data_IF_888454460567
#
_entry.id   IF_888454460567
#
_cell.length_a   1.000
_cell.length_b   1.000
_cell.length_c   1.000
_cell.angle_alpha   90.00
_cell.angle_beta   90.00
_cell.angle_gamma   90.00
#
_symmetry.space_group_name_H-M   'P 1'
#
loop_
_entity.id
_entity.type
_entity.pdbx_description
1 polymer ?
#
# COMPACT_ATOMS: atom_id res chain seq x y z
N UNK A 1 5.12 13.52 4.71
CA UNK A 1 4.62 13.45 3.16
C UNK A 1 5.66 12.49 2.37
N UNK A 2 7.19 13.29 1.87
CA UNK A 2 8.08 13.10 0.82
C UNK A 2 8.73 11.84 1.32
N UNK A 3 9.12 11.22 2.03
CA UNK A 3 9.25 10.01 2.89
C UNK A 3 8.93 8.80 2.07
N UNK A 4 6.92 9.03 2.40
CA UNK A 4 6.38 7.53 1.73
C UNK A 4 6.21 7.58 0.34
N UNK A 5 6.25 8.86 -0.50
CA UNK A 5 6.47 9.42 -1.84
C UNK A 5 7.69 8.81 -2.19
N UNK A 6 8.73 8.86 -1.68
CA UNK A 6 10.19 8.70 -1.96
C UNK A 6 9.89 6.93 -1.87
N UNK A 7 9.38 5.98 -1.16
CA UNK A 7 9.74 4.38 -1.09
C UNK A 7 8.32 4.41 -1.90
N UNK A 8 7.81 4.50 -2.42
CA UNK A 8 6.78 4.00 -3.61
C UNK A 8 8.01 4.07 -5.25
N UNK A 9 9.33 4.82 -5.15
CA UNK A 9 9.94 4.68 -6.11
C UNK A 9 10.81 3.61 -5.63
N UNK A 10 10.85 2.73 -4.40
CA UNK A 10 11.73 2.38 -3.73
C UNK A 10 11.67 0.76 -4.02
N UNK A 11 10.61 0.47 -4.07
CA UNK A 11 10.25 -0.90 -4.37
C UNK A 11 10.55 -1.76 -5.55
N UNK A 12 11.15 -2.79 -5.60
CA UNK A 12 11.35 -3.35 -6.65
C UNK A 12 10.60 -3.94 -7.51
N UNK A 13 9.35 -3.51 -7.77
CA UNK A 13 8.46 -4.37 -8.58
C UNK A 13 8.47 -5.78 -8.95
N UNK A 14 9.05 -5.58 -10.27
CA UNK A 14 9.58 -6.81 -10.81
C UNK A 14 10.40 -7.52 -10.71
N UNK A 15 11.54 -6.67 -9.63
CA UNK A 15 12.20 -8.03 -8.98
C UNK A 15 11.57 -8.83 -7.78
N UNK A 16 10.72 -8.19 -7.33
CA UNK A 16 9.81 -9.35 -6.30
C UNK A 16 8.69 -9.93 -7.18
N UNK A 17 7.99 -9.43 -8.32
CA UNK A 17 6.91 -10.22 -8.72
C UNK A 17 7.64 -11.86 -9.52
N UNK A 18 8.68 -10.86 -10.70
CA UNK A 18 9.21 -11.91 -11.66
C UNK A 18 10.35 -12.45 -11.07
N UNK A 19 11.28 -12.45 -10.30
CA UNK A 19 12.54 -13.04 -9.77
C UNK A 19 12.02 -14.04 -8.76
N UNK A 20 11.50 -13.10 -7.74
CA UNK A 20 11.37 -13.72 -6.33
C UNK A 20 10.32 -14.77 -6.28
N UNK A 21 9.04 -13.85 -6.72
CA UNK A 21 7.73 -15.15 -6.57
C UNK A 21 7.01 -15.63 -7.58
N UNK A 22 8.12 -15.78 -8.81
CA UNK A 22 8.61 -16.36 -9.77
C UNK A 22 6.79 -16.43 -10.96
N UNK A 23 6.65 -14.98 -10.84
CA UNK A 23 4.93 -15.33 -12.01
C UNK A 23 3.91 -15.51 -11.17
N UNK A 24 3.80 -16.06 -9.61
CA UNK A 24 3.03 -16.28 -9.07
C UNK A 24 1.86 -15.15 -8.79
N UNK A 25 2.46 -14.12 -8.55
CA UNK A 25 2.60 -12.38 -8.64
C UNK A 25 2.40 -11.31 -9.33
N UNK A 26 1.51 -10.56 -9.47
CA UNK A 26 1.91 -9.43 -10.66
C UNK A 26 1.66 -7.69 -9.77
N UNK A 27 2.72 -6.91 -10.36
CA UNK A 27 2.57 -5.76 -9.71
C UNK A 27 1.54 -5.33 -10.15
N UNK A 28 0.64 -4.51 -8.78
CA UNK A 28 -0.69 -3.42 -9.04
C UNK A 28 -0.69 -2.45 -7.94
N UNK A 29 -0.80 -1.62 -8.05
CA UNK A 29 -0.65 -0.05 -7.70
C UNK A 29 -2.30 0.20 -7.13
N UNK A 30 -3.14 -0.12 -6.96
CA UNK A 30 -4.10 0.14 -6.53
C UNK A 30 -4.66 -0.68 -5.43
N UNK A 31 -5.64 0.13 -4.28
CA UNK A 31 -6.42 -0.91 -3.17
C UNK A 31 -7.52 -1.46 -3.94
N UNK A 32 -8.13 -1.20 -5.26
CA UNK A 32 -9.35 -2.03 -5.81
C UNK A 32 -8.29 -3.71 -6.67
N UNK A 33 -8.60 -4.76 -6.50
CA UNK A 33 -7.38 -5.67 -7.50
C UNK A 33 -8.47 -5.38 -7.86
N UNK A 34 -7.69 -5.93 -9.68
CA UNK A 34 -7.99 -6.53 -11.07
C UNK A 34 -9.09 -7.47 -11.16
N UNK A 35 -10.01 -6.52 -11.74
CA UNK A 35 -11.38 -7.28 -11.72
C UNK A 35 -12.91 -6.71 -11.16
N UNK A 36 -11.94 -5.85 -10.13
CA UNK A 36 -13.10 -5.09 -9.75
C UNK A 36 -13.82 -4.18 -10.25
N UNK A 37 -14.90 -4.12 -10.34
CA UNK A 37 -15.76 -2.54 -10.67
C UNK A 37 -14.65 -1.14 -10.19
N UNK A 38 -14.56 -0.45 -11.14
CA UNK A 38 -13.82 0.51 -10.78
C UNK A 38 -12.16 0.48 -10.48
N UNK A 39 -11.51 -0.62 -10.80
CA UNK A 39 -10.26 -0.79 -10.84
C UNK A 39 -9.35 -0.29 -11.70
N UNK A 40 -8.15 0.25 -11.11
CA UNK A 40 -7.17 0.72 -12.19
C UNK A 40 -5.94 -0.01 -12.17
N UNK A 41 -6.16 -0.40 -13.88
CA UNK A 41 -4.40 -0.98 -14.16
C UNK A 41 -2.99 -0.60 -14.23
N UNK A 42 -3.78 0.82 -14.20
CA UNK A 42 -2.10 1.60 -14.41
C UNK A 42 -0.74 1.27 -13.31
N UNK A 43 0.27 1.08 -13.60
CA UNK A 43 1.75 0.46 -12.19
C UNK A 43 2.54 2.29 -12.61
N UNK A 44 2.05 3.66 -11.94
CA UNK A 44 2.66 4.42 -12.51
C UNK A 44 3.78 4.48 -11.44
N UNK A 45 3.97 3.73 -10.84
CA UNK A 45 5.87 3.53 -9.78
C UNK A 45 6.28 2.88 -10.54
N UNK A 46 7.60 2.64 -11.01
CA UNK A 46 8.83 1.49 -11.16
C UNK A 46 9.53 1.60 -10.10
N UNK A 47 10.63 0.38 -9.71
CA UNK A 47 11.58 0.78 -9.15
C UNK A 47 12.93 1.87 -9.65
N UNK A 48 13.26 2.93 -8.87
CA UNK A 48 14.08 4.10 -9.62
C UNK A 48 15.00 4.98 -8.14
N UNK A 49 15.73 4.40 -7.57
CA UNK A 49 16.41 5.18 -6.58
C UNK A 49 16.75 6.41 -6.73
N UNK A 50 17.67 6.74 -7.88
CA UNK A 50 17.16 8.14 -8.01
C UNK A 50 16.31 8.83 -7.65
N UNK A 51 15.54 8.71 -8.16
CA UNK A 51 14.04 10.04 -7.79
C UNK A 51 14.06 10.14 -6.73
N UNK A 52 14.07 8.56 -5.98
CA UNK A 52 13.59 8.43 -4.25
C UNK A 52 14.63 9.43 -3.44
N UNK A 53 16.13 9.22 -3.95
CA UNK A 53 17.12 10.17 -3.30
C UNK A 53 16.52 11.74 -3.39
N UNK A 54 16.22 11.82 -5.22
CA UNK A 54 15.87 13.76 -5.27
C UNK A 54 14.58 14.26 -4.54
N UNK A 55 13.94 13.23 -4.37
CA UNK A 55 12.62 13.37 -3.62
C UNK A 55 13.32 13.79 -2.21
N UNK A 56 13.79 13.04 -1.29
CA UNK A 56 14.29 12.96 0.07
C UNK A 56 15.30 14.31 0.08
N UNK A 57 16.20 14.44 -0.64
CA UNK A 57 17.23 15.71 -0.78
C UNK A 57 16.44 17.06 -0.54
N UNK A 58 15.42 17.05 -1.43
CA UNK A 58 14.74 18.02 -1.74
C UNK A 58 13.77 18.51 -0.23
N UNK A 59 13.17 17.41 0.19
CA UNK A 59 12.84 17.47 1.12
C UNK A 59 13.24 17.84 2.76
N UNK A 60 15.08 17.99 2.32
CA UNK A 60 15.95 17.89 3.81
C UNK A 60 15.68 16.43 4.69
N UNK A 61 14.96 15.45 4.06
CA UNK A 61 15.50 14.36 4.92
C UNK A 61 17.15 13.81 4.70
N UNK A 62 17.61 13.61 6.27
CA UNK A 62 18.56 12.89 6.02
C UNK A 62 18.71 11.91 6.76
N UNK A 63 19.36 10.82 6.91
CA UNK A 63 19.79 9.58 7.40
C UNK A 63 18.09 9.12 7.65
N UNK A 64 17.36 8.78 6.59
CA UNK A 64 15.91 7.85 6.67
C UNK A 64 16.27 6.57 6.90
N UNK A 65 15.10 6.39 7.91
CA UNK A 65 15.36 4.72 8.32
C UNK A 65 13.82 4.51 8.86
N UNK A 66 13.11 3.23 9.21
CA UNK A 66 11.73 2.70 9.29
C UNK A 66 11.94 1.65 9.56
N UNK A 67 11.12 0.72 11.05
CA UNK A 67 10.71 -0.31 11.17
C UNK A 67 9.98 -0.87 10.28
N UNK A 68 9.95 -2.18 9.38
CA UNK A 68 8.85 -3.00 8.35
C UNK A 68 8.70 -4.07 9.45
N UNK A 69 7.58 -4.32 10.37
CA UNK A 69 6.89 -5.64 10.77
C UNK A 69 6.12 -6.30 10.01
N UNK A 70 6.60 -7.45 9.78
CA UNK A 70 6.86 -8.64 9.04
C UNK A 70 6.54 -10.16 9.66
N UNK A 71 5.69 -10.62 9.00
CA UNK A 71 5.61 -12.19 9.52
C UNK A 71 6.70 -13.17 9.08
N UNK A 72 7.17 -13.86 10.08
CA UNK A 72 8.67 -14.35 9.76
C UNK A 72 8.11 -16.07 8.92
N UNK A 73 7.80 -15.68 7.84
CA UNK A 73 7.49 -16.57 7.00
C UNK A 73 6.92 -16.30 5.48
N UNK A 74 7.75 -17.39 4.05
CA UNK A 74 7.62 -17.07 3.38
C UNK A 74 6.08 -16.98 3.08
N UNK A 75 5.64 -15.89 2.27
CA UNK A 75 6.60 -15.34 1.11
C UNK A 75 7.20 -13.70 1.68
N UNK A 76 5.91 -13.49 2.92
CA UNK A 76 6.06 -12.04 3.73
C UNK A 76 7.82 -11.44 4.15
N UNK A 77 8.42 -12.90 4.52
CA UNK A 77 10.01 -12.45 5.14
C UNK A 77 10.76 -12.01 3.91
N UNK A 78 10.76 -12.78 2.75
CA UNK A 78 11.53 -12.97 1.60
C UNK A 78 11.00 -11.37 0.87
N UNK A 79 10.13 -11.02 0.72
CA UNK A 79 9.16 -9.76 0.16
C UNK A 79 10.09 -8.51 1.31
N UNK A 80 10.30 -8.59 2.10
CA UNK A 80 10.56 -8.21 3.27
C UNK A 80 11.78 -7.27 3.17
N UNK A 81 12.84 -8.47 2.76
CA UNK A 81 14.32 -8.65 2.86
C UNK A 81 14.80 -7.84 1.21
N UNK A 82 13.76 -8.02 0.33
CA UNK A 82 13.67 -7.33 -0.81
C UNK A 82 13.36 -5.87 -1.21
N UNK A 83 12.70 -5.52 -0.48
CA UNK A 83 12.41 -4.39 0.01
C UNK A 83 13.41 -3.69 1.09
N UNK A 84 14.04 -4.42 1.93
CA UNK A 84 15.19 -3.93 2.82
C UNK A 84 16.29 -3.65 1.67
N UNK A 85 16.97 -4.30 0.90
CA UNK A 85 17.65 -4.18 0.00
C UNK A 85 17.60 -3.17 -1.21
N UNK A 86 16.07 -2.97 -1.69
CA UNK A 86 16.40 -2.14 -2.77
C UNK A 86 16.09 -0.42 -2.25
N UNK A 87 16.11 -0.41 -0.90
CA UNK A 87 15.50 0.61 -0.15
C UNK A 87 16.47 1.03 -0.03
N UNK A 88 17.23 0.26 0.52
CA UNK A 88 19.13 0.75 0.80
C UNK A 88 19.95 1.24 -0.37
N UNK A 89 19.40 1.10 -1.64
CA UNK A 89 20.21 1.65 -3.45
C UNK A 89 19.20 3.20 -3.10
N UNK A 90 18.41 3.42 -2.34
CA UNK A 90 18.16 4.33 -1.77
C UNK A 90 18.09 5.78 -1.02
N UNK A 91 19.40 5.01 -0.43
CA UNK A 91 19.81 5.81 0.84
C UNK A 91 18.45 5.39 2.02
N UNK A 92 17.80 4.50 2.24
CA UNK A 92 16.98 4.39 3.12
C UNK A 92 17.07 3.07 3.66
N UNK A 93 17.49 3.36 5.05
CA UNK A 93 17.64 2.23 6.41
C UNK A 93 16.28 1.45 6.57
N UNK A 94 15.71 -0.10 6.06
CA UNK A 94 15.22 -0.69 6.87
C UNK A 94 15.24 -1.65 7.80
N UNK A 95 14.62 -1.51 9.00
CA UNK A 95 15.26 -2.97 9.97
C UNK A 95 14.54 -3.48 10.14
N UNK A 96 14.17 -4.80 9.86
CA UNK A 96 13.09 -5.43 9.87
C UNK A 96 12.93 -6.19 11.11
N UNK A 97 11.63 -6.67 10.89
CA UNK A 97 10.97 -6.96 12.52
C UNK A 97 9.91 -8.13 12.64
N UNK A 98 10.63 -9.45 12.34
CA UNK A 98 10.21 -10.43 11.43
C UNK A 98 9.95 -11.32 13.03
N UNK A 99 8.32 -11.30 13.49
CA UNK A 99 7.53 -12.02 14.45
C UNK A 99 6.82 -13.21 13.60
N UNK A 100 5.76 -13.84 14.57
CA UNK A 100 4.83 -14.15 14.21
C UNK A 100 3.49 -13.24 13.90
N UNK A 101 2.73 -14.05 13.02
CA UNK A 101 1.52 -13.38 12.12
C UNK A 101 0.73 -12.22 13.32
N UNK A 102 0.12 -13.43 14.36
CA UNK A 102 -0.41 -12.39 15.80
C UNK A 102 0.56 -11.40 15.90
N UNK A 103 1.63 -11.59 16.57
CA UNK A 103 1.89 -10.50 17.41
C UNK A 103 2.42 -9.28 15.65
N UNK A 104 2.76 -9.20 15.35
CA UNK A 104 2.04 -8.59 13.77
C UNK A 104 1.09 -7.84 14.25
N UNK A 105 0.55 -8.70 13.73
CA UNK A 105 -0.92 -8.30 13.62
C UNK A 105 -1.31 -7.15 15.24
N UNK A 106 -0.91 -7.80 16.00
CA UNK A 106 -1.53 -6.87 17.54
C UNK A 106 -0.36 -5.43 17.25
N UNK A 107 0.64 -5.67 17.12
CA UNK A 107 1.47 -4.55 17.05
C UNK A 107 0.75 -3.24 16.17
N UNK A 108 0.34 -3.55 14.73
CA UNK A 108 -0.28 -3.10 13.77
C UNK A 108 -1.68 -2.33 14.43
N UNK A 109 -2.64 -3.04 15.18
CA UNK A 109 -3.64 -2.35 15.93
C UNK A 109 -3.58 -1.65 17.07
N UNK A 110 -2.32 -2.00 17.89
CA UNK A 110 -1.70 -1.04 18.67
C UNK A 110 -1.14 0.16 18.48
N UNK A 111 -0.71 0.67 16.62
CA UNK A 111 -0.07 1.72 16.22
C UNK A 111 0.80 1.78 16.99
N UNK A 112 2.00 0.67 16.96
CA UNK A 112 2.81 0.68 17.08
C UNK A 112 3.72 -0.15 16.01
N UNK A 113 3.46 0.17 15.02
CA UNK A 113 4.30 -0.11 13.42
C UNK A 113 5.06 1.30 13.20
N UNK A 114 5.81 1.29 12.36
CA UNK A 114 5.73 2.06 11.42
C UNK A 114 5.31 1.81 9.50
N UNK A 115 6.08 0.87 9.80
CA UNK A 115 5.52 0.34 8.59
C UNK A 115 5.18 -1.26 8.75
N UNK A 116 4.71 -2.19 7.77
CA UNK A 116 3.94 -3.49 8.21
C UNK A 116 3.69 -4.07 6.65
N UNK A 117 4.10 -5.68 6.01
CA UNK A 117 3.74 -5.97 5.01
C UNK A 117 2.65 -6.98 5.56
N UNK A 118 1.17 -7.28 5.31
CA UNK A 118 0.00 -7.57 5.17
C UNK A 118 -0.89 -8.07 3.97
N UNK A 119 -1.23 -9.12 4.06
CA UNK A 119 -2.10 -9.61 3.45
C UNK A 119 -3.70 -9.02 3.45
N UNK A 120 -4.32 -8.79 2.57
CA UNK A 120 -5.75 -7.97 2.30
C UNK A 120 -6.62 -8.94 1.48
N UNK A 121 -7.56 -9.37 1.73
CA UNK A 121 -8.93 -9.60 1.03
C UNK A 121 -9.94 -8.81 1.06
N UNK A 122 -10.19 -8.83 -0.05
CA UNK A 122 -12.22 -7.67 0.47
C UNK A 122 -13.06 -8.72 0.42
N UNK A 123 -13.81 -8.32 1.05
CA UNK A 123 -15.18 -9.27 1.92
C UNK A 123 -15.87 -9.24 1.07
N UNK A 124 -16.18 -8.40 -0.23
CA UNK A 124 -17.30 -8.64 -1.20
C UNK A 124 -17.03 -7.88 -2.51
N UNK A 125 -17.57 -8.73 -3.83
CA UNK A 125 -17.54 -8.10 -4.80
C UNK A 125 -17.73 -7.03 -4.94
N UNK A 126 -17.30 -5.66 -4.70
CA UNK A 126 -17.39 -4.51 -4.74
C UNK A 126 -16.17 -3.43 -4.39
N UNK A 127 -16.16 -2.09 -5.44
CA UNK A 127 -15.35 -1.10 -4.88
C UNK A 127 -15.36 -0.44 -3.40
N UNK A 128 -16.51 -0.63 -2.70
CA UNK A 128 -16.93 -0.43 -1.87
C UNK A 128 -16.23 -0.77 -0.06
N UNK A 129 -15.90 -2.26 -1.03
CA UNK A 129 -15.47 -3.17 0.08
C UNK A 129 -14.37 -2.79 0.65
N UNK A 130 -12.93 -2.60 -0.62
CA UNK A 130 -11.60 -2.37 -0.50
C UNK A 130 -11.56 -0.67 -0.13
N UNK A 131 -12.84 0.59 -0.56
CA UNK A 131 -12.67 1.87 -0.55
C UNK A 131 -12.94 2.19 1.35
N UNK A 132 -13.87 1.60 1.61
CA UNK A 132 -14.47 1.60 3.12
C UNK A 132 -13.18 1.40 3.99
N UNK A 133 -12.15 0.48 3.77
CA UNK A 133 -11.13 0.07 4.58
C UNK A 133 -9.73 0.93 4.59
N UNK A 134 -9.46 1.24 2.88
CA UNK A 134 -7.89 1.74 2.81
C UNK A 134 -8.46 3.03 2.39
N UNK A 135 -9.17 4.21 2.25
CA UNK A 135 -9.98 5.01 2.29
C UNK A 135 -10.38 6.22 3.32
N UNK A 136 -11.67 5.49 3.78
CA UNK A 136 -11.98 6.09 4.41
C UNK A 136 -11.46 5.93 6.36
N UNK A 137 -11.45 6.92 7.04
CA UNK A 137 -11.11 6.56 8.72
C UNK A 137 -12.00 7.78 9.00
N UNK A 138 -12.68 7.29 10.45
CA UNK A 138 -13.78 8.08 11.32
C UNK A 138 -13.30 8.64 12.27
N UNK A 139 -12.01 7.71 12.88
CA UNK A 139 -11.21 7.61 13.76
C UNK A 139 -11.52 7.02 14.90
N UNK A 140 -12.37 6.02 14.60
CA UNK A 140 -13.02 5.15 15.39
C UNK A 140 -13.01 3.58 15.09
N UNK A 141 -12.99 3.51 13.56
CA UNK A 141 -12.89 2.10 13.32
C UNK A 141 -11.55 1.38 12.97
N UNK A 142 -11.52 0.30 13.43
CA UNK A 142 -10.04 -0.42 12.71
C UNK A 142 -9.67 -0.36 11.25
N UNK A 143 -9.95 0.19 10.16
CA UNK A 143 -9.98 0.10 8.68
C UNK A 143 -8.31 0.28 8.58
N UNK A 144 -7.80 0.09 7.40
CA UNK A 144 -6.50 -0.07 7.01
C UNK A 144 -5.98 1.41 7.18
N UNK A 145 -6.95 2.38 6.53
CA UNK A 145 -6.42 3.83 6.84
C UNK A 145 -6.55 4.22 7.96
N UNK A 146 -7.44 3.64 8.98
CA UNK A 146 -6.92 4.55 10.38
C UNK A 146 -6.04 3.93 11.45
N UNK A 147 -5.78 1.80 11.07
CA UNK A 147 -4.81 1.92 11.66
C UNK A 147 -3.29 2.24 11.08
N UNK A 148 -3.31 2.85 10.18
CA UNK A 148 -1.50 3.63 9.37
C UNK A 148 -2.41 4.86 9.87
N UNK A 149 -3.04 5.57 10.74
CA UNK A 149 -3.32 6.75 11.35
C UNK A 149 -3.77 8.10 10.55
N UNK A 150 -4.23 7.55 9.26
CA UNK A 150 -4.44 8.60 8.10
C UNK A 150 -5.71 9.35 8.92
N UNK A 151 -6.16 10.69 8.73
CA UNK A 151 -7.37 11.07 8.55
C UNK A 151 -7.44 12.09 7.71
N UNK A 152 -7.94 11.72 6.62
CA UNK A 152 -7.55 12.56 5.57
C UNK A 152 -8.99 12.97 4.65
N UNK A 153 -10.07 14.28 5.67
CA UNK A 153 -10.96 14.34 5.36
C UNK A 153 -11.69 14.67 3.31
N UNK A 154 -10.64 14.61 2.86
CA UNK A 154 -10.96 14.89 1.45
C UNK A 154 -11.42 12.78 0.90
N UNK A 155 -10.62 12.14 1.65
CA UNK A 155 -10.85 10.41 0.94
C UNK A 155 -11.98 10.42 1.49
N UNK A 156 -12.12 10.48 2.97
CA UNK A 156 -13.67 10.27 3.56
C UNK A 156 -14.94 10.82 2.72
N UNK A 157 -14.88 11.88 2.65
CA UNK A 157 -15.76 12.96 1.94
C UNK A 157 -16.18 12.01 0.37
N UNK A 158 -14.75 11.99 -0.28
CA UNK A 158 -15.39 11.41 -1.74
C UNK A 158 -15.35 9.51 -1.50
N UNK A 159 -14.96 8.66 -0.55
CA UNK A 159 -15.47 7.75 -0.18
C UNK A 159 -16.97 7.49 -0.01
N UNK A 160 -17.74 8.35 0.81
CA UNK A 160 -19.07 8.85 1.12
C UNK A 160 -20.10 8.86 0.00
N UNK A 161 -19.67 10.01 -0.74
CA UNK A 161 -19.93 10.18 -2.06
C UNK A 161 -20.02 8.91 -3.33
N UNK A 162 -18.87 8.36 -3.37
CA UNK A 162 -19.43 7.19 -4.00
C UNK A 162 -20.00 5.94 -3.46
N UNK A 163 -20.74 6.03 -2.57
CA UNK A 163 -21.14 4.65 -1.62
C UNK A 163 -22.99 5.57 -2.03
N UNK A 164 -22.89 6.57 -1.86
CA UNK A 164 -24.34 7.28 -2.42
C UNK A 164 -24.75 7.50 -3.68
N UNK A 165 -24.03 7.55 -4.71
CA UNK A 165 -24.02 7.46 -5.98
C UNK A 165 -25.15 6.37 -6.63
N UNK A 166 -26.25 6.53 -7.02
CA UNK A 166 -27.28 5.78 -7.29
C UNK A 166 -26.65 5.33 -9.02
N UNK A 167 -26.05 6.04 -10.01
CA UNK A 167 -25.85 5.90 -10.88
C UNK A 167 -24.46 5.18 -10.93
N UNK A 168 -24.26 3.64 -11.47
CA UNK A 168 -23.37 2.57 -11.73
C UNK A 168 -22.19 3.34 -12.62
N UNK A 169 -22.50 4.27 -13.39
CA UNK A 169 -21.45 4.47 -14.35
C UNK A 169 -20.85 5.84 -13.34
N UNK A 170 -21.39 6.53 -12.91
CA UNK A 170 -20.91 7.98 -12.37
C UNK A 170 -20.04 7.28 -10.91
N UNK A 171 -20.73 6.31 -10.60
CA UNK A 171 -20.03 5.52 -9.26
C UNK A 171 -18.78 5.01 -9.46
N UNK A 172 -18.27 4.16 -10.62
CA UNK A 172 -17.38 3.68 -10.82
C UNK A 172 -16.07 4.74 -11.11
N UNK A 173 -16.88 5.95 -11.77
CA UNK A 173 -15.95 6.69 -12.12
C UNK A 173 -15.68 7.73 -10.93
N UNK A 174 -16.65 7.59 -10.02
CA UNK A 174 -16.03 8.50 -8.57
C UNK A 174 -14.86 7.07 -7.59
N UNK A 175 -14.60 6.22 -8.09
CA UNK A 175 -14.12 5.36 -7.29
C UNK A 175 -12.77 5.47 -7.94
N UNK A 176 -12.55 5.55 -9.18
CA UNK A 176 -11.36 5.76 -10.30
C UNK A 176 -10.77 6.60 -9.39
N UNK A 177 -11.60 8.22 -9.38
CA UNK A 177 -10.83 9.58 -8.70
C UNK A 177 -10.16 8.96 -7.22
N UNK A 178 -11.65 8.67 -6.83
CA UNK A 178 -10.55 7.88 -5.11
C UNK A 178 -9.85 7.30 -5.23
N UNK A 179 -9.12 6.41 -6.07
CA UNK A 179 -7.83 5.71 -6.27
C UNK A 179 -6.61 6.55 -6.29
N UNK A 180 -6.94 7.17 -7.62
CA UNK A 180 -6.01 8.67 -7.83
C UNK A 180 -5.55 9.52 -6.96
N UNK A 181 -6.60 10.25 -6.17
CA UNK A 181 -6.46 11.23 -4.91
C UNK A 181 -5.77 9.80 -3.69
N UNK A 182 -6.05 8.90 -3.49
CA UNK A 182 -5.31 7.58 -2.09
C UNK A 182 -4.23 7.89 -2.73
N UNK A 183 -4.01 7.35 -3.80
CA UNK A 183 -2.03 7.28 -4.56
C UNK A 183 -1.08 8.43 -4.13
N UNK A 184 -1.77 9.88 -4.37
CA UNK A 184 -1.36 10.80 -4.24
C UNK A 184 -1.02 11.10 -2.58
N UNK A 185 -2.09 10.75 -1.73
CA UNK A 185 -2.09 11.23 -0.11
C UNK A 185 -1.31 10.22 0.80
N UNK A 186 -1.80 8.49 0.44
CA UNK A 186 -1.28 7.84 0.97
C UNK A 186 -0.28 7.22 0.66
N UNK A 187 0.35 6.42 1.57
CA UNK A 187 1.48 5.05 0.93
C UNK A 187 0.86 4.12 1.68
N UNK A 188 0.06 3.11 0.54
CA UNK A 188 0.19 1.11 0.33
C UNK A 188 0.65 1.16 -0.79
N UNK A 189 1.48 0.25 -0.94
CA UNK A 189 2.21 -0.38 -1.98
C UNK A 189 1.54 -1.87 -1.93
N UNK A 190 0.90 -2.14 -3.16
CA UNK A 190 0.02 -3.43 -3.13
C UNK A 190 0.84 -3.95 -4.16
N UNK A 191 1.36 -5.58 -3.71
CA UNK A 191 1.57 -6.51 -4.89
C UNK A 191 -0.11 -7.95 -4.73
N UNK A 192 -0.42 -7.55 -5.88
CA UNK A 192 -0.80 -9.54 -5.83
C UNK A 192 -0.99 -10.50 -6.36
N UNK A 193 -1.05 -11.42 -5.38
CA UNK A 193 -1.01 -12.52 -5.92
C UNK A 193 -1.77 -12.91 -7.30
N UNK A 194 -1.75 -14.25 -8.15
CA UNK A 194 -2.31 -14.54 -9.25
C UNK A 194 -3.02 -16.31 -8.47
N UNK A 195 -4.25 -16.27 -8.29
CA UNK A 195 -4.97 -17.45 -8.67
C UNK A 195 -5.17 -17.80 -9.95
N UNK A 196 -4.45 -18.74 -10.70
CA UNK A 196 -4.85 -19.34 -11.35
C UNK A 196 -5.49 -20.79 -11.15
N UNK A 197 -6.89 -20.33 -11.20
CA UNK A 197 -7.58 -21.59 -10.91
C UNK A 197 -7.22 -22.77 -12.29
#
# INVERSE_FOLDING_TARGET
PAFWESARWLVDYDGITKNLLKGQYFTHQSFLPVGFPGALEETPFTFNPAKAKEILAKAGIKDPHFTLDVENKPPFITIAQSIQASFAQGGVKVDLLPAAGSQVYSRVRAHQHQGAIRMWLPDYFDAHSNASSFAYNDGKSSTVAGLNGWKIPELNKETLAAIAEPDSAKRLDLYKKLIKAKRKLSCVIMCRGINKG
#
